data_IF_980745800798
#
_entry.id   IF_980745800798
#
_cell.length_a   1.000
_cell.length_b   1.000
_cell.length_c   1.000
_cell.angle_alpha   90.00
_cell.angle_beta   90.00
_cell.angle_gamma   90.00
#
_symmetry.space_group_name_H-M   'P 1'
#
loop_
_entity.id
_entity.type
_entity.pdbx_description
1 polymer ?
#
# COMPACT_ATOMS: atom_id res chain seq x y z
N UNK A 1 58.61 -43.87 -29.32
CA UNK A 1 57.54 -44.24 -28.06
C UNK A 1 56.90 -42.66 -28.90
N UNK A 2 55.51 -42.86 -28.93
CA UNK A 2 54.88 -42.05 -29.12
C UNK A 2 54.60 -41.00 -28.61
N UNK A 3 53.78 -39.97 -29.60
CA UNK A 3 53.56 -38.87 -29.13
C UNK A 3 51.89 -38.60 -29.42
N UNK A 4 51.17 -38.68 -28.67
CA UNK A 4 49.70 -39.03 -29.09
C UNK A 4 49.36 -37.68 -28.96
N UNK A 5 48.73 -36.90 -30.37
CA UNK A 5 48.15 -35.97 -30.76
C UNK A 5 46.33 -36.03 -30.39
N UNK A 6 46.12 -34.93 -29.49
CA UNK A 6 44.60 -35.12 -29.82
C UNK A 6 43.82 -33.61 -30.25
N UNK A 7 43.16 -33.94 -31.45
CA UNK A 7 42.48 -33.40 -32.45
C UNK A 7 40.81 -32.44 -31.80
N UNK A 8 41.50 -31.32 -31.49
CA UNK A 8 40.20 -30.81 -31.15
C UNK A 8 39.05 -30.74 -32.68
N UNK A 9 37.83 -31.09 -32.48
CA UNK A 9 36.70 -30.61 -33.09
C UNK A 9 35.71 -29.29 -33.30
N UNK A 10 36.60 -28.13 -34.27
CA UNK A 10 35.30 -27.46 -34.26
C UNK A 10 34.38 -28.21 -34.42
N UNK A 11 33.29 -27.27 -34.03
CA UNK A 11 32.28 -27.55 -34.41
C UNK A 11 31.82 -25.98 -34.97
N UNK A 12 31.67 -25.44 -35.46
CA UNK A 12 31.12 -24.23 -36.65
C UNK A 12 29.59 -24.74 -36.76
N UNK A 13 29.17 -23.69 -35.96
CA UNK A 13 27.46 -23.83 -36.22
C UNK A 13 26.98 -22.67 -37.08
N UNK A 14 26.93 -22.83 -38.69
CA UNK A 14 26.27 -21.86 -39.45
C UNK A 14 25.18 -21.32 -39.19
N UNK A 15 24.98 -20.33 -38.85
CA UNK A 15 23.40 -19.81 -39.15
C UNK A 15 22.53 -20.02 -40.45
N UNK A 16 21.31 -20.23 -40.14
CA UNK A 16 20.53 -20.47 -41.17
C UNK A 16 20.44 -19.12 -42.19
N UNK A 17 20.91 -19.31 -43.25
CA UNK A 17 20.74 -18.69 -44.27
C UNK A 17 19.63 -17.69 -45.46
N UNK A 18 18.77 -19.00 -45.07
CA UNK A 18 17.40 -19.19 -45.72
C UNK A 18 16.19 -18.67 -45.47
N UNK A 19 14.80 -18.35 -45.67
CA UNK A 19 14.86 -17.73 -45.11
C UNK A 19 13.08 -19.10 -44.69
N UNK A 20 13.20 -19.77 -45.34
CA UNK A 20 12.66 -20.87 -45.21
C UNK A 20 12.96 -22.12 -44.09
N UNK A 21 14.42 -21.81 -43.96
CA UNK A 21 14.90 -22.80 -43.15
C UNK A 21 14.93 -22.00 -41.74
N UNK A 22 14.85 -20.42 -41.36
CA UNK A 22 14.34 -19.66 -40.44
C UNK A 22 12.78 -20.36 -40.50
N UNK A 23 11.77 -20.04 -41.09
CA UNK A 23 10.44 -20.24 -40.94
C UNK A 23 10.34 -21.73 -40.61
N UNK A 24 10.80 -22.43 -41.23
CA UNK A 24 10.95 -24.07 -40.36
C UNK A 24 11.22 -23.87 -38.83
N UNK A 25 12.63 -23.37 -38.55
CA UNK A 25 12.41 -23.84 -37.13
C UNK A 25 12.01 -22.49 -36.69
N UNK A 26 11.27 -21.64 -36.88
CA UNK A 26 10.06 -20.60 -36.53
C UNK A 26 8.82 -22.21 -36.06
N UNK A 27 8.20 -22.50 -36.89
CA UNK A 27 7.37 -23.15 -37.03
C UNK A 27 7.71 -24.25 -36.08
N UNK A 28 8.80 -25.12 -35.78
CA UNK A 28 9.12 -26.20 -34.95
C UNK A 28 9.50 -25.57 -33.47
N UNK A 29 9.57 -24.54 -33.17
CA UNK A 29 10.08 -24.12 -32.01
C UNK A 29 8.59 -22.93 -31.47
N UNK A 30 7.70 -22.40 -32.07
CA UNK A 30 6.72 -21.63 -32.27
C UNK A 30 5.30 -22.73 -32.38
N UNK A 31 5.38 -23.88 -31.77
CA UNK A 31 3.84 -24.51 -31.58
C UNK A 31 3.54 -24.41 -29.80
N UNK A 32 3.73 -23.22 -29.51
CA UNK A 32 2.93 -22.64 -28.14
C UNK A 32 2.40 -21.65 -27.77
N UNK A 33 1.21 -21.91 -27.21
CA UNK A 33 -0.08 -21.28 -26.40
C UNK A 33 -0.42 -19.67 -27.49
N UNK A 34 -0.90 -19.70 -28.59
CA UNK A 34 -1.23 -17.90 -28.61
C UNK A 34 -2.57 -17.84 -27.65
N UNK A 35 -2.97 -18.61 -26.41
CA UNK A 35 -4.64 -18.38 -26.04
C UNK A 35 -4.21 -17.49 -24.73
N UNK A 36 -2.77 -17.67 -24.01
CA UNK A 36 -2.46 -17.17 -22.93
C UNK A 36 -2.33 -15.58 -22.83
N UNK A 37 -1.51 -15.15 -24.03
CA UNK A 37 -1.47 -13.76 -23.91
C UNK A 37 -2.46 -12.90 -24.77
N UNK A 38 -2.98 -13.66 -25.67
CA UNK A 38 -4.10 -12.88 -26.27
C UNK A 38 -5.64 -12.80 -25.38
N UNK A 39 -5.65 -13.69 -24.24
CA UNK A 39 -6.33 -13.46 -22.73
C UNK A 39 -6.37 -12.62 -22.36
N UNK A 40 -5.22 -12.09 -21.62
CA UNK A 40 -4.86 -10.90 -21.11
C UNK A 40 -4.64 -10.11 -21.72
N UNK A 41 -4.44 -9.51 -22.89
CA UNK A 41 -4.49 -8.55 -24.49
C UNK A 41 -6.16 -8.04 -24.45
N UNK A 42 -6.68 -9.41 -24.68
CA UNK A 42 -8.27 -8.73 -24.42
C UNK A 42 -9.42 -8.71 -23.41
N UNK A 43 -8.10 -8.19 -22.50
CA UNK A 43 -8.84 -8.36 -20.71
C UNK A 43 -8.35 -6.77 -20.93
N UNK A 44 -6.91 -6.31 -21.43
CA UNK A 44 -6.52 -5.50 -20.84
C UNK A 44 -7.06 -4.45 -22.21
N UNK A 45 -7.43 -4.94 -23.29
CA UNK A 45 -8.11 -4.04 -24.33
C UNK A 45 -9.78 -3.53 -24.94
N UNK A 46 -10.05 -4.38 -23.81
CA UNK A 46 -12.12 -4.02 -24.35
C UNK A 46 -12.16 -2.84 -23.46
N UNK A 47 -12.36 -1.87 -24.46
CA UNK A 47 -13.07 -0.45 -24.23
C UNK A 47 -14.82 -0.69 -23.44
N UNK A 48 -14.92 -1.48 -23.53
CA UNK A 48 -16.86 -1.30 -23.14
C UNK A 48 -17.04 -1.61 -21.80
N UNK A 49 -17.44 -1.56 -20.47
CA UNK A 49 -17.57 -2.06 -19.30
C UNK A 49 -18.64 -3.02 -19.50
N UNK A 50 -17.90 -4.52 -19.59
CA UNK A 50 -18.75 -5.67 -19.32
C UNK A 50 -19.87 -5.20 -18.10
N UNK A 51 -21.06 -6.24 -17.91
CA UNK A 51 -22.20 -6.71 -17.12
C UNK A 51 -21.23 -7.16 -15.64
N UNK A 52 -21.38 -6.46 -14.58
CA UNK A 52 -20.39 -7.31 -13.30
C UNK A 52 -21.17 -8.27 -13.00
N UNK A 53 -20.18 -9.39 -13.24
CA UNK A 53 -20.79 -10.90 -12.33
C UNK A 53 -21.32 -10.76 -10.91
N UNK A 54 -22.36 -11.38 -10.71
CA UNK A 54 -22.75 -11.75 -9.46
C UNK A 54 -21.29 -11.74 -8.20
N UNK A 55 -21.72 -11.64 -7.47
CA UNK A 55 -20.21 -11.29 -6.27
C UNK A 55 -20.21 -12.96 -6.07
N UNK A 56 -18.60 -12.58 -5.74
CA UNK A 56 -18.29 -14.17 -5.20
C UNK A 56 -16.93 -15.20 -5.98
N UNK A 57 -17.00 -14.91 -7.49
CA UNK A 57 -16.76 -15.79 -8.54
C UNK A 57 -15.44 -15.89 -8.63
N UNK A 58 -15.09 -14.87 -8.02
CA UNK A 58 -13.16 -14.56 -8.54
C UNK A 58 -12.15 -15.60 -7.79
N UNK A 59 -12.61 -15.67 -6.58
CA UNK A 59 -11.55 -16.43 -6.33
C UNK A 59 -12.07 -18.33 -6.48
N UNK A 60 -13.09 -18.78 -6.44
CA UNK A 60 -13.72 -20.00 -7.30
C UNK A 60 -13.55 -19.77 -8.24
N UNK A 61 -13.32 -19.20 -9.78
CA UNK A 61 -12.90 -19.24 -11.15
C UNK A 61 -11.78 -19.41 -11.42
N UNK A 62 -11.04 -18.78 -10.61
CA UNK A 62 -9.29 -18.70 -10.66
C UNK A 62 -8.58 -19.80 -10.16
N UNK A 63 -9.69 -20.23 -9.05
CA UNK A 63 -8.95 -21.55 -8.44
C UNK A 63 -9.28 -23.14 -9.34
N UNK A 64 -10.57 -22.75 -9.82
CA UNK A 64 -10.75 -23.67 -10.97
C UNK A 64 -10.30 -23.86 -12.56
N UNK A 65 -9.79 -22.91 -13.10
CA UNK A 65 -8.94 -23.12 -13.91
C UNK A 65 -7.31 -22.91 -13.66
N UNK A 66 -7.03 -22.84 -13.02
CA UNK A 66 -5.59 -22.42 -12.32
C UNK A 66 -5.18 -24.09 -11.98
N UNK A 67 -6.26 -24.60 -11.19
CA UNK A 67 -5.94 -26.16 -11.07
C UNK A 67 -5.50 -27.10 -12.04
N UNK A 68 -6.72 -26.66 -13.23
CA UNK A 68 -6.75 -27.83 -14.62
C UNK A 68 -5.62 -27.43 -15.13
N UNK A 69 -4.84 -26.27 -14.96
CA UNK A 69 -3.96 -25.45 -16.19
C UNK A 69 -2.61 -26.08 -15.16
N UNK A 70 -2.61 -26.33 -14.32
CA UNK A 70 -1.47 -26.23 -13.49
C UNK A 70 -0.95 -27.69 -12.86
N UNK A 71 -2.10 -28.18 -13.24
CA UNK A 71 -1.41 -30.06 -12.81
C UNK A 71 -0.12 -30.21 -14.15
N UNK A 72 -0.45 -30.00 -15.18
CA UNK A 72 0.51 -30.21 -16.04
C UNK A 72 1.67 -29.53 -15.93
N UNK A 73 2.00 -28.87 -15.29
CA UNK A 73 3.01 -28.14 -15.30
C UNK A 73 4.13 -28.75 -13.99
N UNK A 74 3.57 -29.36 -13.55
CA UNK A 74 4.41 -30.62 -12.41
C UNK A 74 4.95 -29.46 -11.12
N UNK A 75 4.32 -28.76 -11.05
CA UNK A 75 4.66 -27.45 -9.80
C UNK A 75 4.15 -28.05 -8.37
N UNK A 76 5.05 -28.34 -7.15
CA UNK A 76 4.70 -28.80 -5.96
C UNK A 76 3.77 -28.01 -5.55
N UNK A 77 2.71 -28.36 -4.72
CA UNK A 77 1.17 -27.86 -4.20
C UNK A 77 1.57 -26.68 -3.53
N UNK A 78 2.76 -26.35 -3.03
CA UNK A 78 3.04 -25.25 -2.60
C UNK A 78 3.87 -23.90 -3.27
N UNK A 79 4.64 -24.56 -4.34
CA UNK A 79 5.21 -23.51 -5.36
C UNK A 79 3.92 -22.98 -6.27
N UNK A 80 2.62 -23.80 -6.61
CA UNK A 80 1.39 -23.31 -6.89
C UNK A 80 0.39 -22.31 -6.21
N UNK A 81 0.40 -22.12 -4.80
CA UNK A 81 -0.06 -21.69 -3.87
C UNK A 81 0.67 -20.18 -3.54
N UNK A 82 2.12 -20.22 -4.04
CA UNK A 82 3.17 -18.98 -4.41
C UNK A 82 2.49 -18.82 -5.45
N UNK A 83 2.94 -18.80 -6.31
CA UNK A 83 2.27 -18.06 -8.05
C UNK A 83 0.95 -17.49 -7.93
N UNK A 84 -0.26 -18.17 -7.49
CA UNK A 84 -1.41 -18.02 -7.20
C UNK A 84 -1.30 -16.93 -6.21
N UNK A 85 -0.97 -16.45 -4.97
CA UNK A 85 -0.78 -15.33 -3.85
C UNK A 85 0.23 -14.37 -4.40
N UNK A 86 0.75 -14.83 -5.46
CA UNK A 86 1.78 -13.22 -5.95
C UNK A 86 1.28 -12.57 -7.04
N UNK A 87 0.39 -13.70 -8.13
CA UNK A 87 -0.17 -12.74 -9.06
C UNK A 87 -1.98 -12.31 -8.77
N UNK A 88 -2.18 -12.64 -7.59
CA UNK A 88 -3.16 -12.13 -6.13
C UNK A 88 -2.74 -10.54 -6.02
N UNK A 89 -1.86 -10.62 -5.33
CA UNK A 89 -1.46 -9.76 -4.58
C UNK A 89 -0.67 -8.21 -6.04
N UNK A 90 -0.38 -8.71 -7.26
CA UNK A 90 -0.02 -8.02 -8.06
C UNK A 90 -1.24 -7.54 -9.04
N UNK A 91 -2.30 -8.35 -8.93
CA UNK A 91 -3.51 -7.77 -9.38
C UNK A 91 -4.21 -7.20 -8.40
N UNK A 92 -4.08 -7.00 -7.27
CA UNK A 92 -4.86 -6.46 -5.83
C UNK A 92 -4.00 -4.48 -6.19
N UNK A 93 -2.82 -4.28 -6.76
CA UNK A 93 -1.90 -3.34 -7.00
C UNK A 93 -3.03 -2.61 -8.05
N UNK A 94 -3.21 -2.93 -9.16
CA UNK A 94 -4.13 -2.35 -10.26
C UNK A 94 -5.44 -2.43 -9.91
N UNK A 95 -6.12 -3.42 -9.44
CA UNK A 95 -7.52 -3.07 -9.19
C UNK A 95 -7.93 -2.76 -7.87
N UNK A 96 -9.49 -1.54 -7.77
CA UNK A 96 -10.39 -1.34 -6.88
C UNK A 96 -11.52 -2.09 -6.74
N UNK A 97 -11.00 -3.34 -6.88
CA UNK A 97 -11.91 -4.39 -6.44
C UNK A 97 -11.80 -5.95 -5.77
N UNK A 98 -10.95 -5.58 -4.97
CA UNK A 98 -11.12 -6.18 -3.49
C UNK A 98 -12.29 -6.44 -2.83
N UNK A 99 -12.82 -7.87 -2.65
CA UNK A 99 -13.95 -7.86 -1.77
C UNK A 99 -13.80 -8.32 -0.06
N UNK A 100 -14.79 -8.27 0.67
CA UNK A 100 -14.12 -8.58 2.04
C UNK A 100 -14.18 -10.21 2.38
N UNK A 101 -14.53 -11.19 1.49
CA UNK A 101 -14.28 -12.82 1.22
C UNK A 101 -12.13 -12.33 0.84
N UNK A 102 -12.10 -11.26 -0.22
CA UNK A 102 -10.66 -11.47 -0.44
C UNK A 102 -9.72 -11.44 0.79
N UNK A 103 -10.18 -10.07 1.49
CA UNK A 103 -9.83 -9.54 2.96
C UNK A 103 -9.45 -10.34 4.24
N UNK A 104 -10.89 -11.37 4.06
CA UNK A 104 -10.99 -12.61 5.22
C UNK A 104 -9.77 -13.81 4.84
N UNK A 105 -9.94 -13.93 3.54
CA UNK A 105 -8.77 -14.80 3.17
C UNK A 105 -7.51 -14.87 3.21
N UNK A 106 -7.01 -13.39 2.91
CA UNK A 106 -5.62 -12.76 3.43
C UNK A 106 -5.47 -13.17 4.98
N UNK A 107 -6.60 -12.76 5.77
CA UNK A 107 -5.95 -12.39 7.16
C UNK A 107 -5.93 -14.13 7.59
N UNK A 108 -6.87 -14.76 6.95
CA UNK A 108 -6.25 -16.30 7.37
C UNK A 108 -4.88 -16.74 7.30
N UNK A 109 -4.13 -16.67 5.67
CA UNK A 109 -3.20 -16.67 5.49
C UNK A 109 -2.46 -16.23 6.23
N UNK A 110 -2.21 -15.14 6.25
CA UNK A 110 -1.07 -14.10 7.37
C UNK A 110 -0.99 -14.55 8.96
N UNK A 111 -1.97 -14.68 9.28
CA UNK A 111 -1.87 -15.24 10.62
C UNK A 111 -1.54 -16.72 11.13
N UNK A 112 -2.23 -17.30 10.32
CA UNK A 112 -1.98 -19.24 10.71
C UNK A 112 -0.50 -19.29 10.82
N UNK A 113 0.05 -19.87 11.40
CA UNK A 113 1.66 -20.59 12.21
C UNK A 113 1.94 -21.23 11.61
N UNK A 114 1.10 -21.71 11.03
CA UNK A 114 1.85 -23.36 10.19
C UNK A 114 2.14 -23.02 8.41
N UNK A 115 1.47 -22.04 7.96
CA UNK A 115 1.51 -21.54 6.99
C UNK A 115 3.38 -20.89 6.83
N UNK A 116 3.76 -21.47 5.63
CA UNK A 116 5.04 -21.00 5.01
C UNK A 116 5.19 -19.69 5.26
N UNK A 117 6.04 -19.03 5.66
CA UNK A 117 6.51 -17.69 6.36
C UNK A 117 6.68 -16.28 4.75
N UNK A 118 6.77 -17.63 3.94
CA UNK A 118 6.45 -16.69 2.36
C UNK A 118 5.36 -16.47 2.19
N UNK A 119 4.65 -17.47 2.28
CA UNK A 119 3.13 -17.14 2.35
C UNK A 119 2.20 -15.91 3.06
N UNK A 120 2.58 -16.32 4.53
CA UNK A 120 2.60 -15.33 5.60
C UNK A 120 3.16 -14.02 4.82
N UNK A 121 3.92 -13.83 4.61
CA UNK A 121 4.62 -12.30 4.24
C UNK A 121 3.78 -11.67 3.43
N UNK A 122 3.62 -12.74 2.10
CA UNK A 122 3.08 -12.18 1.06
C UNK A 122 1.29 -11.74 1.33
N UNK A 123 0.97 -12.56 1.97
CA UNK A 123 -0.24 -12.30 2.72
C UNK A 123 -0.85 -11.21 3.26
N UNK A 124 0.04 -10.92 4.41
CA UNK A 124 0.80 -9.54 4.72
C UNK A 124 0.67 -8.01 3.69
N UNK A 125 1.59 -8.62 2.42
CA UNK A 125 1.61 -7.69 1.72
C UNK A 125 0.30 -7.27 1.17
N UNK A 126 0.14 -8.36 0.26
CA UNK A 126 -1.61 -8.05 0.07
C UNK A 126 -2.38 -7.32 0.89
N UNK A 127 -2.43 -7.56 2.15
CA UNK A 127 -3.79 -6.90 3.17
C UNK A 127 -2.70 -5.26 3.02
N UNK A 128 -1.58 -4.73 3.21
CA UNK A 128 -1.06 -3.63 2.92
C UNK A 128 -1.69 -2.73 1.94
N UNK A 129 -1.56 -3.39 0.37
CA UNK A 129 -2.18 -3.39 -0.76
C UNK A 129 -3.63 -2.84 -0.54
N UNK A 130 -4.33 -3.87 0.16
CA UNK A 130 -5.88 -3.76 -0.14
C UNK A 130 -6.32 -2.36 1.00
N UNK A 131 -5.16 -2.35 2.15
CA UNK A 131 -5.67 -1.10 3.39
C UNK A 131 -5.09 0.27 2.43
N UNK A 132 -4.55 0.62 1.87
CA UNK A 132 -3.84 1.56 0.83
C UNK A 132 -4.98 1.91 -0.16
N UNK A 133 -5.72 0.67 -0.68
CA UNK A 133 -6.50 1.03 -1.35
C UNK A 133 -8.12 1.73 -0.82
N UNK A 134 -7.88 1.70 0.56
CA UNK A 134 -8.89 1.73 1.63
C UNK A 134 -8.84 3.48 1.82
N UNK A 135 -7.70 4.18 1.74
CA UNK A 135 -7.32 5.31 1.90
C UNK A 135 -6.61 5.24 3.32
N UNK A 136 -6.32 3.66 4.29
CA UNK A 136 -5.89 3.47 5.46
C UNK A 136 -4.79 3.23 5.46
N UNK A 137 -3.58 4.38 5.10
CA UNK A 137 -2.65 3.95 5.37
C UNK A 137 -1.85 4.05 6.67
N UNK A 138 -2.56 3.84 7.73
CA UNK A 138 -1.78 3.74 8.87
C UNK A 138 -1.92 1.72 8.80
N UNK A 139 -3.44 1.25 9.01
CA UNK A 139 -3.61 -0.23 8.46
C UNK A 139 -1.96 -0.56 7.51
N UNK A 140 -2.33 -0.40 6.40
CA UNK A 140 -1.28 -0.20 5.43
C UNK A 140 0.06 -0.47 6.01
N UNK A 141 0.90 0.35 6.33
CA UNK A 141 1.90 0.41 6.85
C UNK A 141 2.22 -0.73 7.67
N UNK A 142 1.21 -0.92 9.24
CA UNK A 142 1.19 -1.94 9.72
C UNK A 142 1.22 -3.76 9.24
N UNK A 143 0.54 -3.83 7.96
CA UNK A 143 0.62 -4.83 7.80
C UNK A 143 1.73 -4.92 7.06
N UNK A 144 2.60 -4.21 6.23
CA UNK A 144 4.02 -4.19 5.68
C UNK A 144 4.73 -4.48 6.87
N UNK A 145 4.54 -3.59 7.86
CA UNK A 145 5.62 -4.37 9.35
C UNK A 145 5.71 -5.61 9.66
N UNK A 146 3.99 -6.04 9.94
CA UNK A 146 4.22 -7.67 9.86
C UNK A 146 4.64 -8.60 9.64
N UNK A 147 4.76 -8.25 8.33
CA UNK A 147 4.86 -8.67 7.07
C UNK A 147 7.02 -9.22 6.83
N UNK A 148 7.19 -7.62 7.55
CA UNK A 148 9.01 -7.19 7.47
C UNK A 148 9.40 -7.89 8.40
N UNK A 149 8.36 -8.20 9.63
CA UNK A 149 9.28 -8.70 11.39
C UNK A 149 8.75 -10.67 10.92
N UNK A 150 7.59 -10.76 9.80
CA UNK A 150 7.80 -12.26 9.51
C UNK A 150 8.74 -12.69 9.15
N UNK A 151 9.41 -12.24 7.88
CA UNK A 151 10.65 -12.53 7.09
C UNK A 151 12.20 -12.46 8.00
N UNK A 152 11.69 -11.00 9.06
CA UNK A 152 13.18 -11.42 9.63
C UNK A 152 13.04 -12.31 10.88
N UNK A 153 11.97 -12.93 11.81
CA UNK A 153 12.01 -13.88 12.55
C UNK A 153 12.03 -15.35 11.66
N UNK A 154 12.10 -15.75 10.12
CA UNK A 154 12.54 -16.70 9.39
C UNK A 154 13.18 -17.25 10.09
N UNK A 155 13.33 -18.91 10.44
CA UNK A 155 14.37 -19.93 10.95
C UNK A 155 15.11 -20.07 9.15
N UNK A 156 16.05 -20.62 9.92
CA UNK A 156 17.34 -21.57 8.76
C UNK A 156 16.38 -22.38 7.71
N UNK A 157 15.62 -23.17 8.87
CA UNK A 157 15.31 -24.54 7.75
C UNK A 157 13.91 -23.80 6.94
N UNK A 158 13.54 -22.70 7.42
CA UNK A 158 12.38 -22.09 6.19
C UNK A 158 12.72 -21.43 5.40
N UNK A 159 13.34 -20.79 5.31
CA UNK A 159 15.03 -20.35 4.38
C UNK A 159 15.48 -21.10 3.18
N UNK A 160 16.28 -22.14 3.99
CA UNK A 160 16.33 -22.81 3.07
C UNK A 160 15.64 -24.18 2.45
N UNK A 161 14.23 -23.82 2.63
CA UNK A 161 13.14 -24.38 1.73
C UNK A 161 13.38 -24.01 -0.18
N UNK A 162 13.31 -24.80 -0.57
CA UNK A 162 13.32 -24.58 -2.21
C UNK A 162 11.74 -24.86 -3.00
N UNK A 163 11.61 -24.16 -3.33
CA UNK A 163 10.28 -23.81 -4.11
C UNK A 163 10.34 -23.86 -5.87
N UNK A 164 9.37 -24.11 -6.18
CA UNK A 164 9.40 -23.67 -7.73
C UNK A 164 8.99 -22.87 -8.44
N UNK A 165 9.75 -21.82 -9.04
CA UNK A 165 9.25 -20.73 -8.98
C UNK A 165 8.20 -20.81 -9.91
N UNK A 166 7.39 -19.33 -10.12
CA UNK A 166 5.93 -19.20 -10.95
C UNK A 166 6.58 -19.01 -12.45
N UNK A 167 5.33 -19.84 -12.79
CA UNK A 167 5.05 -20.23 -14.80
C UNK A 167 5.96 -19.39 -15.67
N UNK A 168 6.47 -17.95 -15.59
CA UNK A 168 7.26 -17.12 -16.31
C UNK A 168 8.83 -16.89 -16.57
N UNK A 169 9.35 -17.92 -15.78
CA UNK A 169 10.65 -17.36 -15.60
C UNK A 169 11.51 -19.07 -16.30
N UNK A 170 12.45 -18.71 -17.30
CA UNK A 170 13.08 -19.74 -18.15
C UNK A 170 13.29 -21.30 -17.52
N UNK A 171 12.60 -22.51 -18.13
CA UNK A 171 12.32 -23.32 -17.14
C UNK A 171 13.78 -23.61 -16.34
N UNK A 172 14.73 -23.40 -16.42
CA UNK A 172 16.24 -23.49 -16.15
C UNK A 172 16.44 -23.05 -14.82
N UNK A 173 15.71 -21.55 -14.62
CA UNK A 173 15.47 -20.99 -13.13
C UNK A 173 14.03 -21.60 -12.16
N UNK A 174 14.16 -23.06 -13.07
CA UNK A 174 13.01 -23.36 -11.75
C UNK A 174 12.61 -23.79 -10.34
N UNK A 175 13.93 -23.08 -9.85
CA UNK A 175 13.84 -23.89 -8.22
C UNK A 175 14.77 -22.29 -7.91
N UNK A 176 13.60 -22.06 -6.53
CA UNK A 176 14.00 -20.84 -5.96
C UNK A 176 14.06 -20.91 -4.43
N UNK A 177 15.05 -20.50 -3.71
CA UNK A 177 15.65 -20.58 -2.25
C UNK A 177 14.67 -19.90 -1.90
N UNK A 178 13.65 -20.31 -0.73
CA UNK A 178 12.53 -19.04 -0.14
C UNK A 178 13.72 -18.07 0.40
N UNK A 179 14.69 -18.17 1.01
CA UNK A 179 15.64 -16.95 1.06
C UNK A 179 15.57 -15.58 0.32
N UNK A 180 15.67 -16.14 -1.21
CA UNK A 180 15.53 -15.01 -2.26
C UNK A 180 13.98 -14.83 -2.53
N UNK A 181 13.64 -15.43 -2.38
CA UNK A 181 12.32 -14.77 -2.47
C UNK A 181 11.47 -13.56 -1.15
N UNK A 182 11.72 -14.17 0.03
CA UNK A 182 11.96 -13.44 0.84
C UNK A 182 12.63 -11.99 1.23
N UNK A 183 13.77 -12.45 0.06
CA UNK A 183 14.79 -10.96 -0.26
C UNK A 183 13.90 -9.86 -1.32
N UNK A 184 13.47 -10.30 -2.13
CA UNK A 184 12.49 -10.07 -3.16
C UNK A 184 11.70 -9.24 -2.50
N UNK A 185 10.73 -9.93 -1.74
CA UNK A 185 9.86 -9.48 -1.14
C UNK A 185 10.29 -8.60 0.27
N UNK A 186 11.11 -8.61 0.74
CA UNK A 186 11.87 -7.50 1.77
C UNK A 186 11.63 -6.13 1.00
N UNK A 187 12.63 -6.39 -0.19
CA UNK A 187 12.79 -5.22 -0.74
C UNK A 187 11.80 -4.52 -1.57
N UNK A 188 10.99 -5.01 -1.98
CA UNK A 188 9.25 -4.84 -2.26
C UNK A 188 8.66 -3.91 -1.32
N UNK A 189 8.42 -4.31 0.24
CA UNK A 189 8.13 -4.10 1.23
C UNK A 189 8.52 -2.39 1.81
N UNK A 190 9.99 -2.70 2.07
CA UNK A 190 10.48 -1.74 2.41
C UNK A 190 10.64 -0.01 1.35
N UNK A 191 10.32 -0.55 -0.21
CA UNK A 191 10.23 0.24 -1.30
C UNK A 191 8.67 1.12 -0.92
N UNK A 192 7.58 -0.10 -0.09
CA UNK A 192 6.54 0.58 -0.25
C UNK A 192 5.72 1.33 1.15
N UNK A 193 6.98 1.16 2.04
CA UNK A 193 7.02 1.76 2.81
C UNK A 193 8.00 3.04 3.00
N UNK A 194 8.72 3.26 1.90
CA UNK A 194 9.76 4.54 1.90
C UNK A 194 8.50 5.14 0.94
N UNK A 195 7.98 4.86 -0.19
CA UNK A 195 7.15 5.31 -0.69
C UNK A 195 5.97 6.07 0.10
N UNK A 196 5.31 4.96 1.11
CA UNK A 196 3.89 5.61 2.10
C UNK A 196 4.87 7.40 2.61
N UNK A 197 6.19 7.11 3.09
CA UNK A 197 7.09 8.04 3.53
C UNK A 197 7.30 9.44 2.82
N UNK A 198 7.71 9.04 1.69
CA UNK A 198 7.73 9.94 0.38
C UNK A 198 6.14 10.55 -0.50
N UNK A 199 5.76 9.88 -0.16
CA UNK A 199 3.72 10.21 -1.07
C UNK A 199 3.33 10.70 0.40
N UNK A 200 3.57 10.61 1.27
CA UNK A 200 2.94 11.42 2.20
C UNK A 200 2.74 13.08 1.04
N UNK A 201 2.06 12.95 0.39
CA UNK A 201 1.67 14.18 -0.23
C UNK A 201 2.16 15.44 0.49
N UNK A 202 2.47 16.50 0.36
CA UNK A 202 2.47 17.75 0.54
C UNK A 202 1.54 18.17 -0.50
N UNK A 203 -0.02 18.10 0.27
CA UNK A 203 -1.12 18.55 -0.56
C UNK A 203 -0.49 19.12 -1.79
N UNK A 204 -0.97 18.52 -2.87
CA UNK A 204 -0.45 18.50 -4.08
C UNK A 204 -0.61 20.20 -5.04
N UNK A 205 -0.18 21.37 -4.21
CA UNK A 205 0.00 22.74 -4.46
C UNK A 205 1.49 23.26 -4.53
N UNK A 206 2.60 22.50 -4.43
CA UNK A 206 3.68 23.05 -4.42
C UNK A 206 4.14 23.78 -5.86
N UNK A 207 2.96 23.33 -6.93
CA UNK A 207 3.22 24.15 -8.38
C UNK A 207 2.54 24.81 -8.99
N UNK A 208 1.71 25.61 -8.12
CA UNK A 208 0.91 26.14 -8.56
C UNK A 208 0.73 27.82 -7.87
N UNK A 209 2.07 28.07 -6.63
CA UNK A 209 2.08 28.91 -6.34
C UNK A 209 3.20 30.30 -6.62
N UNK A 210 3.98 29.53 -7.78
CA UNK A 210 4.92 30.35 -8.33
C UNK A 210 4.41 31.96 -9.23
N UNK A 211 2.73 31.95 -9.41
CA UNK A 211 1.48 32.69 -10.16
C UNK A 211 1.12 33.42 -8.80
N UNK A 212 1.59 34.42 -7.94
CA UNK A 212 0.98 35.69 -7.72
C UNK A 212 1.91 35.87 -5.85
N UNK A 213 2.36 37.29 -6.28
CA UNK A 213 2.61 37.75 -4.85
C UNK A 213 2.70 39.14 -5.22
N UNK A 214 1.61 40.10 -5.88
CA UNK A 214 1.46 41.08 -6.28
C UNK A 214 0.11 42.26 -5.34
N UNK A 215 -0.28 41.41 -4.46
CA UNK A 215 -1.64 41.99 -3.83
C UNK A 215 -1.37 42.27 -2.34
N UNK A 216 -0.29 42.62 -1.92
CA UNK A 216 0.14 42.23 -0.57
C UNK A 216 0.59 44.36 -0.27
N UNK A 217 0.21 44.90 -1.56
CA UNK A 217 1.11 46.55 -1.59
C UNK A 217 -0.73 47.18 -1.35
N UNK A 218 -1.91 46.41 -1.41
CA UNK A 218 -3.02 46.79 -1.61
C UNK A 218 -3.68 46.94 0.33
N UNK A 219 -3.15 46.90 1.48
CA UNK A 219 -4.11 46.38 2.46
C UNK A 219 -2.79 47.51 3.56
N UNK A 220 -2.30 48.01 3.60
CA UNK A 220 -1.73 49.25 4.01
C UNK A 220 -2.78 49.80 4.85
N UNK A 221 -3.79 50.05 5.64
CA UNK A 221 -4.58 50.66 6.34
C UNK A 221 -5.81 50.29 7.13
N UNK A 222 -6.02 49.09 7.23
CA UNK A 222 -7.23 48.39 7.85
C UNK A 222 -7.04 47.95 9.44
N UNK A 223 -6.65 48.90 10.75
CA UNK A 223 -6.39 48.16 11.72
C UNK A 223 -8.22 47.37 12.24
N UNK A 224 -7.59 45.89 11.97
CA UNK A 224 -8.36 44.96 12.44
C UNK A 224 -8.49 44.51 14.37
N UNK A 225 -9.75 44.46 15.42
CA UNK A 225 -9.80 44.28 16.43
C UNK A 225 -9.17 42.81 16.65
N UNK A 226 -8.41 43.15 17.85
CA UNK A 226 -7.83 41.73 18.23
C UNK A 226 -8.86 40.56 18.96
N UNK A 227 -9.11 39.65 17.90
CA UNK A 227 -10.03 38.63 18.26
C UNK A 227 -8.20 37.63 18.11
N UNK A 228 -8.57 37.13 19.18
CA UNK A 228 -7.71 35.74 19.66
C UNK A 228 -7.71 34.53 18.29
N UNK A 229 -6.74 35.24 17.57
CA UNK A 229 -6.68 34.29 16.50
C UNK A 229 -5.76 32.91 16.76
N UNK A 230 -6.70 31.93 17.08
CA UNK A 230 -5.80 30.70 16.23
C UNK A 230 -5.45 30.98 15.52
N UNK A 231 -3.77 30.77 15.53
CA UNK A 231 -3.12 30.71 14.70
C UNK A 231 -3.70 29.35 13.55
N UNK A 232 -4.15 29.39 12.16
CA UNK A 232 -4.42 28.58 11.55
C UNK A 232 -2.88 27.27 11.59
N UNK A 233 -2.96 26.41 11.58
CA UNK A 233 -1.77 25.52 11.57
C UNK A 233 -1.06 25.59 10.42
N UNK A 234 0.19 25.79 10.32
CA UNK A 234 0.69 26.43 8.91
C UNK A 234 0.99 25.05 7.89
N UNK A 235 0.82 24.53 6.67
CA UNK A 235 0.91 23.95 6.27
C UNK A 235 1.96 22.87 6.54
N UNK A 236 3.30 22.94 6.78
CA UNK A 236 4.04 21.95 7.48
C UNK A 236 3.58 21.26 9.00
N UNK A 237 2.94 22.31 9.58
CA UNK A 237 2.44 21.52 10.70
C UNK A 237 1.38 20.69 10.56
N UNK A 238 0.54 20.75 9.33
CA UNK A 238 -0.35 19.69 8.59
C UNK A 238 0.56 18.44 8.34
N UNK A 239 1.79 18.73 7.37
CA UNK A 239 2.17 17.39 6.89
C UNK A 239 2.46 17.01 8.00
N UNK A 240 2.88 17.59 8.69
CA UNK A 240 3.59 16.44 10.11
C UNK A 240 2.27 15.40 11.06
N UNK A 241 1.28 16.18 10.62
CA UNK A 241 0.12 15.72 11.72
C UNK A 241 -0.91 14.14 10.69
N UNK A 242 -0.20 14.41 9.16
CA UNK A 242 -0.95 13.11 8.27
C UNK A 242 0.42 12.24 8.21
N UNK A 243 1.29 12.34 8.66
CA UNK A 243 2.06 11.09 8.39
C UNK A 243 1.71 10.08 9.43
N UNK A 244 1.68 8.84 8.70
CA UNK A 244 1.41 7.26 9.29
C UNK A 244 2.20 7.17 10.57
N UNK A 245 1.89 7.02 11.59
CA UNK A 245 2.86 7.06 12.98
C UNK A 245 3.32 5.96 12.86
N UNK A 246 4.20 5.30 14.06
CA UNK A 246 5.05 4.43 13.77
C UNK A 246 6.72 4.54 13.10
N UNK A 247 7.05 5.55 12.21
CA UNK A 247 8.20 5.31 11.90
C UNK A 247 9.41 6.49 13.08
N UNK A 248 8.61 7.07 13.56
CA UNK A 248 10.09 8.18 14.31
C UNK A 248 9.03 8.09 15.86
N UNK A 249 10.08 8.13 16.85
CA UNK A 249 9.19 8.63 18.32
C UNK A 249 8.57 10.19 18.48
N UNK A 250 7.28 10.04 18.83
CA UNK A 250 6.86 11.40 19.06
C UNK A 250 7.18 12.16 19.96
N UNK A 251 8.21 11.61 20.78
CA UNK A 251 8.58 12.34 22.03
C UNK A 251 10.16 12.76 21.74
N UNK A 252 10.51 11.69 21.34
CA UNK A 252 12.26 12.13 21.13
C UNK A 252 12.85 12.41 19.37
N UNK A 253 11.52 11.99 18.65
CA UNK A 253 12.11 12.50 17.04
C UNK A 253 13.04 11.12 16.84
N UNK A 254 13.70 10.09 17.13
CA UNK A 254 14.42 9.19 16.60
C UNK A 254 13.14 7.99 16.08
N UNK A 255 13.95 7.60 14.67
CA UNK A 255 13.21 7.08 14.06
C UNK A 255 13.90 5.39 14.57
N UNK A 256 13.06 4.70 13.45
CA UNK A 256 13.01 3.23 13.90
C UNK A 256 14.61 2.44 14.34
N UNK A 257 15.08 2.90 12.79
CA UNK A 257 16.43 2.91 12.62
C UNK A 257 17.69 3.14 13.52
N UNK A 258 17.30 4.47 13.54
CA UNK A 258 18.42 5.21 14.76
C UNK A 258 18.67 4.53 16.21
N UNK A 259 17.35 3.82 16.45
CA UNK A 259 16.88 2.81 17.84
C UNK A 259 17.25 1.50 17.68
N UNK A 260 17.66 1.13 16.45
CA UNK A 260 17.11 -0.45 16.16
C UNK A 260 16.31 -1.05 16.80
N UNK A 261 15.24 -0.72 16.91
CA UNK A 261 13.94 -1.36 17.14
C UNK A 261 12.85 -1.19 15.91
N UNK A 262 12.52 -2.70 15.67
CA UNK A 262 11.48 -3.23 14.59
C UNK A 262 10.39 -2.53 14.73
N UNK A 263 9.62 -2.77 16.30
CA UNK A 263 8.34 -1.73 16.31
C UNK A 263 8.46 -1.02 17.50
N UNK A 264 7.82 0.34 17.35
CA UNK A 264 7.71 1.56 18.59
C UNK A 264 6.58 1.23 19.25
N UNK A 265 6.37 1.24 20.65
CA UNK A 265 4.68 1.13 21.54
C UNK A 265 3.95 2.41 21.17
N UNK A 266 2.58 1.82 20.83
CA UNK A 266 1.81 2.90 20.43
C UNK A 266 0.94 3.42 21.89
N UNK A 267 0.51 4.77 22.01
CA UNK A 267 -0.39 5.17 23.31
C UNK A 267 -1.61 3.77 23.33
N UNK A 268 -1.80 3.19 24.30
CA UNK A 268 -2.69 2.31 24.65
C UNK A 268 -4.34 2.62 24.53
N UNK A 269 -4.12 4.07 24.67
CA UNK A 269 -5.63 5.06 24.72
C UNK A 269 -6.39 5.22 23.09
N UNK A 270 -5.15 6.07 23.20
CA UNK A 270 -5.51 6.56 21.37
C UNK A 270 -4.94 5.86 19.99
N UNK A 271 -3.92 4.89 20.22
CA UNK A 271 -2.84 4.07 19.81
C UNK A 271 -2.61 4.82 18.04
N UNK A 272 -2.46 6.30 18.19
CA UNK A 272 -2.03 7.16 17.35
C UNK A 272 -0.42 7.63 17.67
N UNK A 273 -0.30 8.17 18.89
CA UNK A 273 1.07 8.34 19.03
C UNK A 273 2.05 7.31 19.25
N UNK A 274 3.19 7.05 19.03
CA UNK A 274 4.50 6.01 18.90
C UNK A 274 5.61 6.48 19.70
N UNK A 275 5.62 5.61 20.47
CA UNK A 275 7.22 5.79 21.50
C UNK A 275 7.83 4.88 21.42
N UNK A 276 9.44 4.82 21.42
CA UNK A 276 10.23 4.11 21.65
C UNK A 276 10.73 3.16 22.87
N UNK A 277 10.09 4.04 23.77
CA UNK A 277 10.35 3.74 25.47
C UNK A 277 8.93 3.89 26.15
N UNK A 278 8.99 3.67 26.96
CA UNK A 278 7.72 3.78 28.28
C UNK A 278 8.15 5.17 28.73
N UNK A 279 9.21 5.60 29.29
CA UNK A 279 9.72 7.04 29.55
C UNK A 279 9.47 8.14 28.42
N UNK A 280 9.88 7.70 27.62
CA UNK A 280 9.00 8.62 26.27
C UNK A 280 7.70 8.77 25.99
N UNK A 281 6.63 7.70 25.77
CA UNK A 281 5.79 7.75 26.36
C UNK A 281 5.07 8.73 28.00
N UNK A 282 5.57 8.45 28.83
CA UNK A 282 5.10 9.81 29.65
C UNK A 282 6.25 10.54 30.02
N UNK A 283 6.81 11.27 28.93
CA UNK A 283 7.35 12.27 29.00
C UNK A 283 6.57 13.21 28.14
N UNK A 284 6.18 12.34 26.63
CA UNK A 284 4.99 13.24 26.04
C UNK A 284 3.90 13.17 26.69
N UNK A 285 3.41 12.35 27.53
CA UNK A 285 2.19 12.37 28.03
C UNK A 285 2.09 13.68 29.06
N UNK A 286 2.93 14.01 29.92
CA UNK A 286 3.27 15.08 30.74
C UNK A 286 3.55 16.24 29.96
N UNK A 287 4.12 16.46 28.64
CA UNK A 287 4.39 17.69 27.82
C UNK A 287 3.02 17.98 27.16
N UNK A 288 1.94 17.38 27.26
CA UNK A 288 0.59 17.85 26.46
C UNK A 288 -0.35 16.55 25.72
N UNK A 289 0.27 15.35 25.14
CA UNK A 289 -0.40 14.50 24.97
C UNK A 289 -1.30 14.33 25.69
N UNK A 290 -1.62 14.18 27.22
CA UNK A 290 -2.64 14.33 27.80
C UNK A 290 -4.43 14.63 27.93
N UNK A 291 -3.84 16.11 27.31
CA UNK A 291 -4.74 16.67 26.99
C UNK A 291 -5.62 16.02 25.52
N UNK A 292 -4.88 16.16 24.43
CA UNK A 292 -5.15 15.62 23.87
C UNK A 292 -5.58 14.42 22.86
N UNK A 293 -5.34 13.34 24.12
CA UNK A 293 -5.52 12.19 23.94
C UNK A 293 -6.75 11.61 24.54
N UNK A 294 -7.41 11.10 23.21
CA UNK A 294 -8.73 10.58 23.08
C UNK A 294 -8.66 9.40 22.66
N UNK A 295 -9.70 8.30 23.19
CA UNK A 295 -10.10 6.81 22.62
C UNK A 295 -10.26 7.07 21.15
N UNK A 296 -9.81 5.91 20.07
CA UNK A 296 -10.16 5.62 19.04
C UNK A 296 -11.98 5.92 17.91
N UNK A 297 -12.27 6.69 17.57
CA UNK A 297 -13.51 7.14 16.99
C UNK A 297 -14.49 8.58 18.33
N UNK A 298 -13.97 8.55 18.90
CA UNK A 298 -14.06 10.06 19.80
C UNK A 298 -13.59 11.63 19.37
N UNK A 299 -14.59 12.00 18.66
CA UNK A 299 -14.21 12.63 17.76
C UNK A 299 -15.05 13.90 18.75
N UNK A 300 -14.29 14.92 18.32
CA UNK A 300 -14.99 16.72 18.77
C UNK A 300 -14.93 17.78 17.73
N UNK A 301 -15.47 18.84 18.59
CA UNK A 301 -15.46 20.37 17.29
C UNK A 301 -13.94 20.69 17.90
N UNK A 302 -13.09 21.27 16.62
CA UNK A 302 -11.68 21.69 16.15
C UNK A 302 -11.28 20.13 15.63
N UNK A 303 -11.61 19.34 15.67
CA UNK A 303 -10.92 17.66 15.28
C UNK A 303 -10.37 18.27 13.87
N UNK A 304 -9.42 17.87 13.37
CA UNK A 304 -8.87 17.57 12.44
C UNK A 304 -8.88 16.21 11.71
N UNK A 305 -9.77 16.30 10.42
CA UNK A 305 -9.81 14.52 10.19
C UNK A 305 -9.48 14.72 8.58
N UNK A 306 -8.98 13.41 8.29
CA UNK A 306 -8.53 13.18 6.77
C UNK A 306 -9.47 12.39 6.13
N UNK A 307 -10.80 12.65 5.02
CA UNK A 307 -11.87 11.92 4.25
C UNK A 307 -11.36 11.12 3.79
N UNK A 308 -12.23 9.70 4.09
CA UNK A 308 -11.80 8.56 3.33
C UNK A 308 -12.49 8.29 2.11
N UNK A 309 -12.05 7.52 1.26
CA UNK A 309 -12.77 7.30 -0.28
C UNK A 309 -13.83 6.66 0.24
N UNK A 310 -15.05 7.03 -0.15
CA UNK A 310 -16.63 6.48 -0.53
C UNK A 310 -17.38 6.75 -1.36
N UNK A 311 -18.22 5.72 -1.61
CA UNK A 311 -19.06 5.97 -2.68
C UNK A 311 -20.45 7.25 -2.59
N UNK A 312 -20.30 7.49 -1.58
CA UNK A 312 -21.83 8.41 -0.64
C UNK A 312 -20.58 10.36 -0.74
N UNK A 313 -19.07 10.02 -0.63
CA UNK A 313 -18.75 11.21 -1.05
C UNK A 313 -18.16 11.88 -2.17
N UNK A 314 -18.47 13.09 -3.12
CA UNK A 314 -17.96 12.94 -3.88
C UNK A 314 -16.43 12.75 -4.05
N UNK A 315 -15.88 11.91 -4.83
CA UNK A 315 -14.08 11.48 -5.30
C UNK A 315 -13.20 12.60 -5.16
N UNK A 316 -13.55 13.55 -5.53
CA UNK A 316 -12.61 14.96 -5.33
C UNK A 316 -12.47 15.45 -3.97
N UNK A 317 -13.25 15.12 -2.97
CA UNK A 317 -12.90 15.25 -1.46
C UNK A 317 -12.53 13.83 -1.12
N UNK A 318 -11.77 12.69 -1.52
CA UNK A 318 -11.36 11.69 -0.85
C UNK A 318 -9.69 12.32 -0.46
N UNK A 319 -9.44 12.11 0.79
CA UNK A 319 -7.76 12.15 1.43
C UNK A 319 -7.95 13.65 1.39
N UNK A 320 -8.57 14.85 0.89
CA UNK A 320 -9.18 16.00 2.04
C UNK A 320 -9.23 16.36 3.33
N UNK A 321 -8.39 16.93 3.62
CA UNK A 321 -8.69 17.92 5.68
C UNK A 321 -9.89 18.45 5.49
N UNK A 322 -10.40 18.29 6.69
CA UNK A 322 -11.18 18.92 7.22
C UNK A 322 -11.59 19.45 8.41
N UNK A 323 -11.67 20.26 9.01
CA UNK A 323 -12.00 20.77 10.40
C UNK A 323 -13.69 20.47 10.77
N UNK A 324 -13.70 19.28 11.95
CA UNK A 324 -15.02 19.20 12.12
C UNK A 324 -15.57 21.04 13.14
N UNK A 325 -16.69 21.02 12.64
CA UNK A 325 -17.36 22.01 13.12
C UNK A 325 -17.91 21.39 14.44
N UNK A 326 -19.61 20.90 14.31
CA UNK A 326 -19.87 20.16 15.22
C UNK A 326 -20.77 18.90 15.29
N UNK A 327 -21.58 18.14 16.14
CA UNK A 327 -21.93 17.33 15.85
C UNK A 327 -23.66 17.49 14.87
N UNK A 328 -24.16 16.40 14.34
CA UNK A 328 -25.10 16.85 13.27
C UNK A 328 -26.21 16.10 14.53
N UNK A 329 -27.14 16.94 15.05
CA UNK A 329 -27.74 17.02 15.79
C UNK A 329 -28.98 16.25 15.24
N UNK A 330 -29.37 16.16 13.83
CA UNK A 330 -30.32 15.57 13.94
C UNK A 330 -29.87 13.86 13.01
N UNK A 331 -28.50 13.78 12.80
CA UNK A 331 -28.25 12.36 12.67
C UNK A 331 -27.01 12.35 13.89
N UNK A 332 -27.15 11.12 15.10
CA UNK A 332 -26.63 11.06 15.56
C UNK A 332 -25.00 10.16 15.47
N UNK A 333 -24.75 10.04 13.81
CA UNK A 333 -23.78 9.59 13.53
C UNK A 333 -23.05 10.35 12.27
N UNK A 334 -23.36 11.63 12.08
CA UNK A 334 -22.61 12.52 11.42
C UNK A 334 -22.03 13.66 12.12
N UNK A 335 -21.33 14.45 11.50
CA UNK A 335 -20.67 15.27 11.89
C UNK A 335 -20.95 16.83 10.61
N UNK A 336 -20.82 18.18 10.97
CA UNK A 336 -20.87 18.89 10.18
C UNK A 336 -19.43 19.03 10.49
N UNK A 337 -18.22 19.13 9.18
CA UNK A 337 -17.06 19.88 9.00
C UNK A 337 -16.89 20.68 7.52
N UNK A 338 -15.71 21.33 7.98
CA UNK A 338 -15.70 22.42 6.87
C UNK A 338 -14.59 21.70 6.37
N UNK A 339 -13.73 22.22 4.91
CA UNK A 339 -12.50 21.48 4.30
C UNK A 339 -11.27 22.67 4.77
N UNK A 340 -10.85 22.44 5.47
CA UNK A 340 -9.57 22.60 5.71
C UNK A 340 -8.40 23.23 4.13
N UNK A 341 -8.56 24.27 3.66
CA UNK A 341 -7.73 25.23 3.07
C UNK A 341 -7.34 24.82 2.08
N UNK A 342 -7.63 24.07 0.79
CA UNK A 342 -7.28 23.50 -0.07
C UNK A 342 -6.70 24.04 -1.38
N UNK A 343 -6.56 23.88 -2.13
CA UNK A 343 -6.77 24.42 -3.72
C UNK A 343 -8.55 24.79 -4.08
N UNK A 344 -9.14 23.44 -3.63
CA UNK A 344 -10.80 23.47 -4.34
C UNK A 344 -11.27 24.65 -3.02
N UNK A 345 -10.65 24.58 -2.02
CA UNK A 345 -10.93 25.61 -0.95
C UNK A 345 -11.20 27.36 -1.64
N UNK A 346 -9.97 27.32 -2.87
CA UNK A 346 -10.34 28.73 -3.70
C UNK A 346 -11.74 29.16 -4.05
N UNK A 347 -12.14 27.44 -4.17
CA UNK A 347 -13.54 27.74 -4.68
C UNK A 347 -14.78 28.20 -3.14
N UNK A 348 -13.93 28.32 -2.33
CA UNK A 348 -14.56 28.37 -0.77
C UNK A 348 -16.19 28.88 -0.85
N UNK A 349 -16.50 29.79 -1.99
CA UNK A 349 -18.27 30.49 -1.61
C UNK A 349 -18.61 29.53 -1.85
N UNK A 350 -18.51 28.22 -2.18
CA UNK A 350 -19.46 27.54 -3.02
C UNK A 350 -19.63 26.25 -2.09
N UNK A 351 -18.46 25.85 -1.11
CA UNK A 351 -18.76 24.51 -0.36
C UNK A 351 -18.73 25.26 0.94
N UNK A 352 -20.37 24.82 0.96
CA UNK A 352 -20.57 25.40 2.45
C UNK A 352 -20.34 23.90 3.10
N UNK A 353 -20.74 24.20 4.62
CA UNK A 353 -20.22 23.05 5.40
C UNK A 353 -20.92 21.83 5.37
N UNK A 354 -19.94 20.48 5.39
CA UNK A 354 -20.57 19.21 4.84
C UNK A 354 -21.01 18.29 5.81
N UNK A 355 -22.07 17.57 5.94
CA UNK A 355 -22.25 16.45 7.02
C UNK A 355 -21.79 15.19 6.22
N UNK A 356 -21.11 14.97 7.09
CA UNK A 356 -20.08 13.87 7.03
C UNK A 356 -20.50 12.39 8.33
N UNK A 357 -20.48 11.27 7.50
CA UNK A 357 -20.60 9.96 8.50
C UNK A 357 -19.11 9.78 9.31
N UNK A 358 -19.26 9.99 10.83
CA UNK A 358 -17.85 9.42 11.64
C UNK A 358 -17.24 8.21 10.68
N UNK A 359 -17.48 7.19 10.04
CA UNK A 359 -16.88 6.22 9.75
C UNK A 359 -16.14 6.50 8.21
N UNK A 360 -16.38 7.68 7.24
CA UNK A 360 -15.56 8.40 6.57
C UNK A 360 -15.06 9.21 6.91
N UNK A 361 -14.07 9.77 8.47
CA UNK A 361 -12.98 10.17 8.66
C UNK A 361 -11.39 10.02 9.01
N UNK A 362 -10.94 9.49 9.52
CA UNK A 362 -9.84 9.24 10.28
C UNK A 362 -9.40 10.23 10.82
N UNK A 363 -8.67 10.03 12.16
CA UNK A 363 -8.40 10.86 13.23
C UNK A 363 -6.83 10.93 12.58
N UNK A 364 -6.64 12.27 12.41
CA UNK A 364 -5.36 12.92 12.44
C UNK A 364 -4.57 13.03 13.82
N UNK A 365 -3.49 13.02 13.66
CA UNK A 365 -2.57 13.07 15.33
C UNK A 365 -2.74 14.36 15.57
N UNK A 366 -3.14 14.62 16.99
CA UNK A 366 -3.67 16.48 17.48
C UNK A 366 -1.82 17.04 17.52
N UNK A 367 -1.76 18.11 17.19
CA UNK A 367 -0.97 19.32 17.28
C UNK A 367 -0.19 18.68 18.75
N UNK A 368 1.22 18.26 18.52
CA UNK A 368 2.00 19.28 19.96
C UNK A 368 1.92 20.36 20.36
#
# INVERSE_FOLDING_TARGET
MQVAGGAKKHIDQQAPTNKAEIDENIKENWQFDRNTSQVILDILQADEPRPVPPEGILVAGFRKKADDYLWHVGLTKHGQKYANLEVYVTALRGCKGATKADFDGLVKIAEDCEEPVLFRSKAWQGLGVFWLHKGDQHESAECYRRALNSIQSATAREKNRVIRGSLGDNPQKGRRRVETLLGDTKMELEADLTRMKTTARPASVANALEVRFEFHDMLKGATFPEFCCHVPATRPDLAERIRVGGFACDCCGKSQEELGQIQMKCCLKCNMAHYCSTDCEEASWKAGHQQACRPVGKIQAGDIMQLVPSKSLKPELNGELVTIVEADLQKKSHWIAELLVGELAVMHDMVGPMRIKASKMLHIRPAK
#
